data_IF_822075237027
#
_entry.id   IF_822075237027
#
_cell.length_a   1.000
_cell.length_b   1.000
_cell.length_c   1.000
_cell.angle_alpha   90.00
_cell.angle_beta   90.00
_cell.angle_gamma   90.00
#
_symmetry.space_group_name_H-M   'P 1'
#
loop_
_entity.id
_entity.type
_entity.pdbx_description
1 polymer ?
#
# COMPACT_ATOMS: atom_id res chain seq x y z
N UNK A 1 28.71 -14.47 -21.24
CA UNK A 1 28.68 -12.68 -21.48
C UNK A 1 27.23 -12.11 -21.45
N UNK A 2 26.91 -11.78 -22.74
CA UNK A 2 25.35 -11.20 -22.69
C UNK A 2 24.31 -11.81 -22.34
N UNK A 3 24.15 -13.06 -21.97
CA UNK A 3 23.06 -13.77 -21.16
C UNK A 3 23.15 -13.72 -19.79
N UNK A 4 24.53 -13.53 -18.71
CA UNK A 4 24.78 -13.70 -17.44
C UNK A 4 24.41 -12.02 -17.49
N UNK A 5 24.69 -10.63 -18.41
CA UNK A 5 24.53 -10.03 -18.25
C UNK A 5 22.87 -9.73 -17.68
N UNK A 6 21.94 -10.27 -19.00
CA UNK A 6 21.19 -10.01 -19.06
C UNK A 6 19.92 -10.94 -17.93
N UNK A 7 20.84 -11.94 -17.40
CA UNK A 7 20.50 -12.35 -15.75
C UNK A 7 20.48 -11.68 -14.70
N UNK A 8 21.65 -11.25 -14.14
CA UNK A 8 22.00 -10.25 -13.72
C UNK A 8 21.06 -8.82 -13.66
N UNK A 9 20.59 -8.16 -14.40
CA UNK A 9 19.52 -7.10 -14.73
C UNK A 9 18.24 -7.65 -14.43
N UNK A 10 18.16 -8.52 -14.77
CA UNK A 10 16.36 -9.31 -14.08
C UNK A 10 16.75 -9.42 -12.60
N UNK A 11 17.39 -9.98 -12.39
CA UNK A 11 17.41 -10.10 -10.95
C UNK A 11 17.35 -9.25 -10.04
N UNK A 12 18.10 -7.31 -10.73
CA UNK A 12 17.97 -6.48 -9.92
C UNK A 12 16.97 -5.86 -10.25
N UNK A 13 16.31 -6.54 -11.01
CA UNK A 13 14.86 -5.87 -11.33
C UNK A 13 13.85 -6.50 -10.27
N UNK A 14 14.01 -7.86 -10.72
CA UNK A 14 13.19 -8.54 -9.08
C UNK A 14 13.34 -8.06 -7.76
N UNK A 15 14.54 -8.03 -7.28
CA UNK A 15 15.00 -6.95 -6.41
C UNK A 15 14.34 -5.83 -6.16
N UNK A 16 14.08 -5.29 -6.88
CA UNK A 16 13.59 -3.80 -7.21
C UNK A 16 11.87 -3.59 -6.59
N UNK A 17 11.18 -4.70 -7.53
CA UNK A 17 10.05 -5.04 -7.51
C UNK A 17 9.29 -5.37 -5.99
N UNK A 18 10.01 -6.44 -5.41
CA UNK A 18 9.98 -6.90 -4.02
C UNK A 18 10.24 -5.49 -3.00
N UNK A 19 11.24 -4.69 -3.13
CA UNK A 19 11.23 -3.38 -2.54
C UNK A 19 10.03 -2.60 -2.32
N UNK A 20 8.94 -2.47 -4.10
CA UNK A 20 8.14 -1.81 -3.89
C UNK A 20 6.92 -2.35 -3.52
N UNK A 21 6.58 -3.81 -3.86
CA UNK A 21 5.67 -4.24 -3.19
C UNK A 21 5.51 -4.16 -1.95
N UNK A 22 6.83 -4.40 -1.01
CA UNK A 22 7.26 -3.88 0.14
C UNK A 22 6.88 -2.82 1.14
N UNK A 23 7.12 -1.69 0.28
CA UNK A 23 6.51 -0.43 0.10
C UNK A 23 5.09 -0.05 0.15
N UNK A 24 4.27 -0.82 -1.07
CA UNK A 24 2.84 -0.59 -0.80
C UNK A 24 2.27 -1.34 0.36
N UNK A 25 2.49 -2.68 1.15
CA UNK A 25 2.21 -3.47 2.28
C UNK A 25 2.61 -2.29 3.02
N UNK A 26 3.71 -1.65 3.41
CA UNK A 26 3.96 -0.80 4.87
C UNK A 26 2.70 0.49 4.36
N UNK A 27 2.48 0.89 2.92
CA UNK A 27 1.60 1.94 3.01
C UNK A 27 0.15 1.14 3.15
N UNK A 28 0.03 0.65 3.29
CA UNK A 28 -1.75 -0.17 3.36
C UNK A 28 -1.62 -0.17 5.15
N UNK A 29 -0.99 -0.68 5.63
CA UNK A 29 -0.34 -1.00 7.54
C UNK A 29 -0.59 0.42 7.60
N UNK A 30 0.12 1.61 7.22
CA UNK A 30 0.08 2.72 7.67
C UNK A 30 -0.96 3.45 7.56
N UNK A 31 -2.05 3.60 6.77
CA UNK A 31 -3.21 3.71 6.24
C UNK A 31 -4.32 3.24 7.35
N UNK A 32 -3.89 1.56 7.65
CA UNK A 32 -5.05 1.28 8.48
C UNK A 32 -4.73 1.48 10.02
N UNK A 33 -3.28 1.50 10.59
CA UNK A 33 -3.01 2.16 11.69
C UNK A 33 -3.66 3.97 12.16
N UNK A 34 -3.59 4.68 11.11
CA UNK A 34 -3.66 5.59 10.86
C UNK A 34 -5.58 5.97 11.07
N UNK A 35 -6.31 5.33 10.39
CA UNK A 35 -7.57 5.21 10.61
C UNK A 35 -7.70 4.88 12.24
N UNK A 36 -7.60 3.60 12.44
CA UNK A 36 -7.67 2.75 13.80
C UNK A 36 -7.48 4.10 14.89
N UNK A 37 -6.55 5.04 14.84
CA UNK A 37 -6.30 5.88 15.81
C UNK A 37 -7.15 7.01 15.77
N UNK A 38 -7.40 7.04 14.45
CA UNK A 38 -8.99 8.39 14.43
C UNK A 38 -9.99 7.80 15.05
N UNK A 39 -10.40 6.23 14.49
CA UNK A 39 -11.65 5.86 15.05
C UNK A 39 -12.01 5.78 16.97
N UNK A 40 -10.80 5.72 17.06
CA UNK A 40 -10.47 5.57 18.54
C UNK A 40 -10.76 7.36 19.48
N UNK A 41 -10.11 7.93 18.65
CA UNK A 41 -10.22 9.32 19.16
C UNK A 41 -11.62 9.96 18.78
N UNK A 42 -12.53 9.34 17.96
CA UNK A 42 -14.01 9.82 17.68
C UNK A 42 -14.91 9.02 18.64
N UNK A 43 -14.94 7.70 18.95
CA UNK A 43 -15.29 6.87 20.24
C UNK A 43 -15.31 7.45 21.50
N UNK A 44 -14.21 8.19 21.72
CA UNK A 44 -13.98 8.57 23.26
C UNK A 44 -14.35 10.47 22.76
N UNK A 45 -14.28 11.12 22.02
CA UNK A 45 -15.33 12.09 22.13
C UNK A 45 -16.32 12.42 21.20
N UNK A 46 -17.31 11.20 21.20
CA UNK A 46 -18.62 11.26 20.73
C UNK A 46 -19.63 12.73 21.79
N UNK A 47 -20.35 13.30 21.49
CA UNK A 47 -21.26 14.17 22.36
C UNK A 47 -22.44 12.30 22.86
N UNK A 48 -22.57 12.91 24.10
CA UNK A 48 -23.29 12.19 25.05
C UNK A 48 -24.77 11.92 24.39
N UNK A 49 -25.40 13.28 23.62
CA UNK A 49 -26.84 12.89 22.86
C UNK A 49 -26.94 12.62 21.79
N UNK A 50 -25.32 11.74 21.02
CA UNK A 50 -25.62 11.01 20.06
C UNK A 50 -26.34 9.68 20.46
N UNK A 51 -27.50 9.11 19.11
CA UNK A 51 -27.66 8.07 19.36
C UNK A 51 -26.84 6.70 19.40
N UNK A 52 -26.94 5.25 19.70
CA UNK A 52 -26.14 4.62 20.00
C UNK A 52 -26.09 4.14 18.48
N UNK A 53 -27.09 4.35 17.77
CA UNK A 53 -27.29 3.75 16.16
C UNK A 53 -26.51 4.28 15.61
N UNK A 54 -25.96 6.11 15.40
CA UNK A 54 -25.36 7.01 14.96
C UNK A 54 -23.72 6.74 15.18
N UNK A 55 -23.37 6.81 16.88
CA UNK A 55 -22.21 6.25 17.46
C UNK A 55 -21.94 5.35 16.41
N UNK A 56 -22.31 4.14 16.41
CA UNK A 56 -21.93 2.73 15.96
C UNK A 56 -21.52 3.31 14.63
N UNK A 57 -22.54 4.09 13.41
CA UNK A 57 -21.98 4.46 12.17
C UNK A 57 -20.81 5.04 11.96
N UNK A 58 -21.03 6.28 12.97
CA UNK A 58 -19.45 6.92 12.44
C UNK A 58 -18.36 6.34 13.19
N UNK A 59 -17.96 5.59 14.02
CA UNK A 59 -16.96 5.31 14.47
C UNK A 59 -16.48 4.13 13.34
N UNK A 60 -17.10 3.62 12.22
CA UNK A 60 -16.74 2.71 11.74
C UNK A 60 -16.19 3.26 10.17
N UNK A 61 -16.23 4.68 10.10
CA UNK A 61 -16.06 5.13 9.03
C UNK A 61 -14.64 5.70 8.88
N UNK A 62 -13.86 5.03 7.90
CA UNK A 62 -12.69 5.66 7.18
C UNK A 62 -12.79 5.98 6.37
N UNK A 63 -13.37 7.17 6.28
CA UNK A 63 -12.97 8.07 4.82
C UNK A 63 -13.95 9.37 5.70
N UNK A 64 -12.84 10.32 5.25
CA UNK A 64 -13.47 11.53 5.78
C UNK A 64 -14.94 12.25 4.86
N UNK A 65 -14.83 11.72 3.60
CA UNK A 65 -15.85 12.52 2.85
C UNK A 65 -17.44 12.13 3.35
N UNK A 66 -17.25 10.64 3.89
CA UNK A 66 -18.62 10.30 4.37
C UNK A 66 -18.60 10.21 5.57
N UNK A 67 -17.48 10.47 6.78
CA UNK A 67 -17.76 11.23 8.02
C UNK A 67 -18.13 12.46 8.57
N UNK A 68 -18.36 13.57 7.59
CA UNK A 68 -18.85 14.81 6.80
C UNK A 68 -20.36 14.79 6.37
N UNK A 69 -20.75 13.68 6.14
CA UNK A 69 -21.94 13.74 5.33
C UNK A 69 -23.01 13.41 6.78
N UNK A 70 -22.49 12.88 8.04
CA UNK A 70 -22.96 12.58 9.13
C UNK A 70 -23.57 14.03 10.10
N UNK A 71 -24.95 14.33 9.61
CA UNK A 71 -25.52 15.56 10.49
C UNK A 71 -24.83 15.79 11.83
N UNK A 72 -24.87 14.63 12.93
CA UNK A 72 -23.44 15.18 13.81
C UNK A 72 -22.09 15.35 14.00
N UNK A 73 -21.74 15.54 12.42
CA UNK A 73 -20.25 15.74 12.30
C UNK A 73 -20.07 17.27 12.92
N UNK A 74 -20.65 17.65 12.66
CA UNK A 74 -20.37 19.28 12.97
C UNK A 74 -20.94 19.42 14.49
N UNK A 75 -20.85 18.41 15.36
CA UNK A 75 -21.26 18.49 17.26
C UNK A 75 -20.27 17.94 17.78
N UNK A 76 -19.06 17.32 16.73
CA UNK A 76 -17.86 16.62 17.23
C UNK A 76 -16.97 17.60 17.83
N UNK A 77 -15.96 16.84 18.65
CA UNK A 77 -14.71 17.98 19.49
C UNK A 77 -14.12 18.74 17.77
N UNK A 78 -13.29 19.44 18.35
CA UNK A 78 -12.25 19.49 17.24
C UNK A 78 -11.67 19.57 17.07
N UNK A 79 -10.73 18.89 17.97
CA UNK A 79 -9.60 17.91 17.91
C UNK A 79 -9.74 16.69 16.74
N UNK A 80 -11.09 16.11 17.09
CA UNK A 80 -11.55 14.96 16.13
C UNK A 80 -11.37 15.61 14.42
N UNK A 81 -12.24 16.54 14.35
CA UNK A 81 -11.93 17.50 13.29
C UNK A 81 -11.00 17.71 12.62
N UNK A 82 -10.26 17.89 13.16
CA UNK A 82 -8.34 18.47 12.98
C UNK A 82 -7.98 16.75 11.77
N UNK A 83 -8.12 16.37 13.08
CA UNK A 83 -7.64 14.66 13.35
C UNK A 83 -8.14 14.12 11.56
N UNK A 84 -9.46 14.11 11.48
CA UNK A 84 -9.86 13.66 10.33
C UNK A 84 -10.01 14.49 9.11
N UNK A 85 -9.57 15.50 9.18
CA UNK A 85 -9.01 16.53 8.00
C UNK A 85 -7.31 16.26 7.92
N UNK A 86 -6.54 15.63 9.02
CA UNK A 86 -5.20 15.32 8.53
C UNK A 86 -5.29 14.12 8.24
N UNK A 87 -6.15 13.08 8.87
CA UNK A 87 -6.21 11.67 7.62
C UNK A 87 -6.36 11.80 6.09
N UNK A 88 -7.28 12.48 5.64
CA UNK A 88 -7.96 13.16 4.76
C UNK A 88 -6.39 12.91 3.98
N UNK A 89 -5.64 14.13 4.37
CA UNK A 89 -4.85 14.87 4.22
C UNK A 89 -3.48 13.47 3.58
N UNK A 90 -3.19 12.50 4.52
CA UNK A 90 -2.33 11.90 4.44
C UNK A 90 -3.20 10.44 3.96
N UNK A 91 -4.23 10.24 3.48
CA UNK A 91 -4.97 9.70 2.28
C UNK A 91 -4.38 9.91 1.47
N UNK A 92 -4.55 10.78 0.89
CA UNK A 92 -4.57 11.11 -0.49
C UNK A 92 -2.86 11.14 -0.83
N UNK A 93 -2.20 11.42 0.54
CA UNK A 93 -0.74 11.66 0.08
C UNK A 93 -0.40 10.35 -0.19
N UNK A 94 -0.42 9.49 0.88
CA UNK A 94 -0.97 7.81 0.44
C UNK A 94 -0.99 7.01 -1.07
N UNK A 95 -1.96 8.32 -1.84
CA UNK A 95 -3.05 7.79 -2.90
C UNK A 95 -1.89 7.58 -3.89
N UNK A 96 -1.43 9.48 -3.95
CA UNK A 96 -0.42 9.39 -5.52
C UNK A 96 0.68 8.50 -5.09
N UNK A 97 1.40 8.01 -4.03
CA UNK A 97 2.86 7.11 -3.97
C UNK A 97 1.98 5.89 -3.99
N UNK A 98 0.91 5.34 -3.64
CA UNK A 98 0.37 4.01 -4.80
C UNK A 98 0.31 3.89 -5.94
N UNK A 99 -0.14 5.28 -6.44
CA UNK A 99 0.07 5.51 -7.74
C UNK A 99 1.10 4.96 -8.74
N UNK A 100 2.06 6.40 -8.20
CA UNK A 100 3.38 6.09 -8.50
C UNK A 100 4.16 4.70 -8.20
N UNK A 101 3.71 3.80 -7.04
CA UNK A 101 4.42 2.70 -7.23
C UNK A 101 3.91 1.58 -7.92
N UNK A 102 2.53 1.59 -7.99
CA UNK A 102 1.61 0.72 -9.39
C UNK A 102 2.88 1.05 -10.65
N UNK A 103 2.59 2.12 -11.00
CA UNK A 103 3.19 2.61 -12.23
C UNK A 103 4.58 2.32 -12.61
N UNK A 104 5.58 2.36 -11.12
CA UNK A 104 6.83 1.62 -11.24
C UNK A 104 7.19 -0.13 -11.31
N UNK A 105 5.70 -0.72 -10.89
CA UNK A 105 5.93 -2.35 -10.78
C UNK A 105 5.46 -2.52 -12.28
N UNK A 106 4.50 -1.73 -13.22
CA UNK A 106 4.34 -2.08 -14.24
C UNK A 106 5.42 -1.77 -15.38
N UNK A 107 6.12 -0.71 -15.36
CA UNK A 107 7.71 -0.34 -15.88
C UNK A 107 8.81 -1.18 -15.55
N UNK A 108 8.84 -1.92 -14.23
CA UNK A 108 9.62 -2.75 -13.94
C UNK A 108 9.03 -3.99 -14.61
N UNK A 109 7.81 -4.83 -14.66
CA UNK A 109 7.79 -6.05 -15.34
C UNK A 109 7.89 -6.03 -17.04
N UNK A 110 7.32 -4.65 -17.54
CA UNK A 110 8.07 -4.59 -18.69
C UNK A 110 9.23 -4.54 -19.46
N UNK A 111 10.16 -4.41 -18.44
CA UNK A 111 11.59 -4.11 -18.42
C UNK A 111 11.81 -5.80 -18.17
N UNK A 112 11.23 -6.46 -17.43
CA UNK A 112 11.87 -8.26 -16.92
C UNK A 112 11.00 -8.68 -18.68
N UNK A 113 9.95 -8.34 -19.19
CA UNK A 113 9.32 -9.17 -20.40
C UNK A 113 10.73 -9.07 -21.21
N UNK A 114 10.40 -7.13 -21.79
CA UNK A 114 11.73 -6.99 -22.85
C UNK A 114 13.00 -8.01 -22.29
N UNK A 115 13.67 -8.29 -21.23
CA UNK A 115 15.05 -8.88 -21.30
C UNK A 115 14.67 -10.61 -21.37
N UNK A 116 13.59 -11.00 -20.92
CA UNK A 116 13.15 -12.22 -21.16
C UNK A 116 13.37 -12.24 -22.92
N UNK A 117 12.70 -11.66 -23.82
CA UNK A 117 12.42 -11.46 -24.99
C UNK A 117 13.87 -11.77 -25.66
N UNK A 118 15.44 -11.48 -24.96
CA UNK A 118 16.56 -10.92 -25.75
C UNK A 118 17.13 -12.39 -25.90
N UNK A 119 16.91 -13.53 -24.80
CA UNK A 119 16.94 -15.00 -24.81
C UNK A 119 16.48 -15.91 -25.09
N UNK A 120 17.02 -17.03 -25.75
CA UNK A 120 15.84 -18.17 -26.01
C UNK A 120 15.38 -18.95 -25.04
N UNK A 121 14.38 -19.75 -25.61
CA UNK A 121 13.59 -20.84 -24.65
C UNK A 121 14.27 -21.44 -24.06
N UNK A 122 15.22 -22.23 -24.45
CA UNK A 122 16.07 -23.24 -23.25
C UNK A 122 17.16 -22.18 -21.96
N UNK A 123 17.51 -20.65 -22.43
CA UNK A 123 17.87 -20.08 -21.31
C UNK A 123 16.98 -19.46 -20.36
N UNK A 124 15.79 -19.07 -21.31
CA UNK A 124 14.42 -18.76 -20.72
C UNK A 124 13.86 -19.68 -19.33
N UNK A 125 14.04 -21.04 -19.89
CA UNK A 125 13.77 -21.80 -18.41
C UNK A 125 14.47 -22.01 -17.28
N UNK A 126 15.84 -22.12 -17.84
CA UNK A 126 16.84 -22.23 -16.80
C UNK A 126 16.60 -20.81 -15.91
N UNK A 127 16.58 -19.69 -16.58
CA UNK A 127 16.38 -18.31 -15.44
C UNK A 127 14.95 -18.40 -14.42
N UNK A 128 14.12 -19.24 -15.12
CA UNK A 128 12.96 -19.21 -14.04
C UNK A 128 12.99 -20.40 -13.03
N UNK A 129 13.71 -20.84 -12.95
CA UNK A 129 14.44 -22.02 -12.28
C UNK A 129 15.25 -20.91 -11.61
N UNK A 130 16.00 -20.55 -11.88
CA UNK A 130 17.14 -19.34 -10.91
C UNK A 130 16.20 -18.42 -10.11
N UNK A 131 15.26 -17.79 -10.83
CA UNK A 131 14.38 -16.89 -10.09
C UNK A 131 13.39 -17.58 -9.19
N UNK A 132 13.23 -18.72 -9.54
CA UNK A 132 12.53 -19.54 -8.26
C UNK A 132 12.88 -19.60 -7.22
N UNK A 133 13.81 -20.34 -7.24
CA UNK A 133 14.83 -20.69 -6.24
C UNK A 133 15.13 -19.32 -5.63
N UNK A 134 15.44 -18.37 -5.92
CA UNK A 134 16.37 -17.04 -5.34
C UNK A 134 14.76 -15.81 -4.85
N UNK A 135 13.69 -16.35 -5.01
CA UNK A 135 12.62 -15.70 -4.83
C UNK A 135 11.96 -16.61 -3.48
N UNK A 136 12.33 -17.47 -2.91
CA UNK A 136 12.25 -18.87 -2.29
C UNK A 136 12.98 -18.33 -0.96
N UNK A 137 14.23 -18.30 -1.23
CA UNK A 137 15.18 -17.72 -0.30
C UNK A 137 14.92 -16.58 0.16
N UNK A 138 14.77 -15.58 -0.91
CA UNK A 138 13.92 -14.14 -0.19
C UNK A 138 12.80 -13.88 0.96
N UNK A 139 11.49 -14.89 0.76
CA UNK A 139 10.14 -14.69 1.13
C UNK A 139 10.17 -15.04 2.63
N UNK A 140 11.97 -16.32 2.76
CA UNK A 140 11.49 -16.59 4.21
C UNK A 140 12.35 -15.07 4.76
N UNK A 141 12.33 -14.19 4.36
CA UNK A 141 13.49 -12.92 5.31
C UNK A 141 11.63 -11.54 5.35
N UNK A 142 10.65 -12.19 4.38
CA UNK A 142 9.92 -10.85 4.61
C UNK A 142 10.18 -9.61 4.53
N UNK A 143 8.81 -8.62 4.54
CA UNK A 143 9.01 -7.18 4.25
C UNK A 143 9.32 -6.44 5.58
N UNK A 144 11.11 -6.93 5.70
CA UNK A 144 11.85 -6.46 6.83
C UNK A 144 12.06 -4.49 6.56
#
# INVERSE_FOLDING_TARGET
MEVEKTYSQIKSLVDSQEKVECRLTSLKDSLDLTWDTINNLIKNNLPKSMSKEECKAIVNVRNADHLRMFQSYNKLDSTVIIAVNDAEMTDNNIALEIRFLKNTLNAIGDSINQLRGRINISQREELEKILYEYKKMKNSEGCL
#
